data_IF_322400013679
#
_entry.id   IF_322400013679
#
_cell.length_a   1.000
_cell.length_b   1.000
_cell.length_c   1.000
_cell.angle_alpha   90.00
_cell.angle_beta   90.00
_cell.angle_gamma   90.00
#
_symmetry.space_group_name_H-M   'P 1'
#
loop_
_entity.id
_entity.type
_entity.pdbx_description
1 polymer ?
#
# COMPACT_ATOMS: atom_id res chain seq x y z
N UNK A 1 4.40 2.27 9.80
CA UNK A 1 5.18 1.62 11.03
C UNK A 1 5.95 0.77 10.59
N UNK A 2 7.29 0.57 11.09
CA UNK A 2 8.37 -0.62 10.41
C UNK A 2 7.95 -2.14 10.96
N UNK A 3 8.25 -2.79 10.53
CA UNK A 3 8.09 -4.53 10.73
C UNK A 3 9.50 -5.19 10.75
N UNK A 4 9.65 -6.17 11.79
CA UNK A 4 11.16 -6.68 11.37
C UNK A 4 10.54 -7.55 10.53
N UNK A 5 11.46 -8.41 9.93
CA UNK A 5 11.15 -9.38 9.04
C UNK A 5 11.99 -10.69 8.82
N UNK A 6 12.27 -11.51 8.87
CA UNK A 6 12.53 -12.66 8.33
C UNK A 6 13.16 -13.13 7.03
N UNK A 7 13.80 -14.42 6.74
CA UNK A 7 14.38 -14.55 5.26
C UNK A 7 12.66 -15.95 5.18
N UNK A 8 12.38 -15.91 6.10
CA UNK A 8 11.13 -16.96 6.10
C UNK A 8 9.78 -16.08 5.44
N UNK A 9 9.88 -14.89 5.32
CA UNK A 9 8.90 -14.17 4.96
C UNK A 9 7.83 -13.63 6.00
N UNK A 10 7.87 -14.45 7.69
CA UNK A 10 7.50 -13.87 8.52
C UNK A 10 8.13 -12.19 8.76
N UNK A 11 6.56 -11.02 9.59
CA UNK A 11 6.98 -9.81 9.70
C UNK A 11 6.53 -10.15 11.61
N UNK A 12 7.00 -9.04 12.23
CA UNK A 12 6.94 -8.91 13.11
C UNK A 12 6.57 -7.25 13.86
N UNK A 13 5.39 -6.72 14.49
CA UNK A 13 5.16 -5.60 14.83
C UNK A 13 5.99 -5.05 15.61
N UNK A 14 6.19 -3.92 15.56
CA UNK A 14 7.09 -3.33 16.64
C UNK A 14 5.84 -3.28 18.08
N UNK A 15 6.37 -3.55 19.03
CA UNK A 15 5.95 -3.07 20.55
C UNK A 15 6.97 -2.13 20.95
N UNK A 16 5.98 -1.16 22.11
CA UNK A 16 6.65 -0.16 22.82
C UNK A 16 5.85 -0.15 24.05
N UNK A 17 7.56 -0.26 24.79
CA UNK A 17 6.99 -0.32 26.06
C UNK A 17 6.49 0.63 26.72
N UNK A 18 5.88 0.74 28.14
CA UNK A 18 5.38 1.78 28.35
C UNK A 18 6.40 3.14 28.61
N UNK A 19 6.18 4.10 28.19
CA UNK A 19 6.50 5.42 27.88
C UNK A 19 8.06 5.47 27.54
N UNK A 20 8.20 4.55 26.49
CA UNK A 20 9.40 4.62 25.39
C UNK A 20 8.38 4.84 24.15
N UNK A 21 9.32 5.34 23.38
CA UNK A 21 8.89 5.83 21.58
C UNK A 21 9.80 5.20 21.02
N UNK A 22 10.86 4.23 21.90
CA UNK A 22 11.41 3.62 21.05
C UNK A 22 11.00 2.17 20.45
N UNK A 23 11.03 1.61 19.73
CA UNK A 23 10.23 -0.07 19.31
C UNK A 23 11.17 -1.08 19.66
N UNK A 24 10.61 -1.85 19.77
CA UNK A 24 11.42 -3.30 20.24
C UNK A 24 10.77 -4.46 19.56
N UNK A 25 11.38 -5.30 19.03
CA UNK A 25 11.00 -6.60 18.42
C UNK A 25 11.45 -8.30 18.84
N UNK A 26 11.25 -8.96 18.69
CA UNK A 26 11.74 -10.44 18.91
C UNK A 26 12.91 -10.49 18.39
N UNK A 27 13.99 -10.93 19.27
CA UNK A 27 15.48 -11.51 19.39
C UNK A 27 15.17 -12.60 17.53
N UNK A 28 14.38 -13.21 17.77
CA UNK A 28 13.99 -14.45 16.91
C UNK A 28 12.90 -14.49 16.47
N UNK A 29 13.22 -15.49 15.34
CA UNK A 29 11.98 -15.35 14.30
C UNK A 29 11.06 -16.96 14.89
N UNK A 30 9.70 -16.51 15.45
CA UNK A 30 8.95 -17.80 15.99
C UNK A 30 7.91 -18.66 15.03
N UNK A 31 8.40 -18.43 13.86
CA UNK A 31 7.54 -18.92 12.80
C UNK A 31 8.47 -20.65 12.86
N UNK A 32 7.13 -20.99 12.45
CA UNK A 32 7.10 -22.75 11.89
C UNK A 32 7.07 -22.99 10.72
N UNK A 33 8.19 -22.64 9.22
CA UNK A 33 8.08 -23.35 8.49
C UNK A 33 7.80 -24.49 8.01
N UNK A 34 7.52 -25.92 9.18
CA UNK A 34 7.15 -26.73 8.72
C UNK A 34 6.59 -27.13 9.99
N UNK A 35 5.60 -28.21 10.37
CA UNK A 35 5.39 -28.29 12.03
C UNK A 35 6.16 -28.47 12.73
N UNK A 36 7.54 -29.33 12.77
CA UNK A 36 8.30 -29.79 13.25
C UNK A 36 9.49 -28.60 13.19
N UNK A 37 9.60 -27.83 12.63
CA UNK A 37 11.34 -27.16 12.30
C UNK A 37 10.50 -25.73 12.80
N UNK A 38 10.98 -25.32 14.03
CA UNK A 38 11.07 -23.76 14.52
C UNK A 38 12.11 -22.89 13.38
N UNK A 39 12.36 -21.77 12.87
CA UNK A 39 13.12 -21.01 12.54
C UNK A 39 14.13 -20.31 12.96
N UNK A 40 13.79 -19.78 14.01
CA UNK A 40 15.22 -19.28 14.96
C UNK A 40 16.28 -18.09 14.12
N UNK A 41 15.62 -17.88 13.16
CA UNK A 41 16.43 -16.75 12.38
C UNK A 41 16.65 -15.69 12.92
N UNK A 42 18.07 -14.97 13.24
CA UNK A 42 18.14 -13.73 14.50
C UNK A 42 17.57 -12.73 13.44
N UNK A 43 16.31 -11.66 14.09
CA UNK A 43 15.80 -10.69 13.49
C UNK A 43 16.39 -9.64 13.69
N UNK A 44 17.33 -9.55 14.60
CA UNK A 44 18.09 -7.99 15.33
C UNK A 44 19.42 -7.88 15.07
N UNK A 45 19.96 -6.88 14.72
CA UNK A 45 21.59 -6.68 14.49
C UNK A 45 21.97 -6.42 15.88
N UNK A 46 23.28 -7.65 16.12
CA UNK A 46 23.98 -7.28 17.30
C UNK A 46 24.76 -6.28 17.57
N UNK A 47 24.22 -4.94 17.45
CA UNK A 47 24.71 -3.38 18.20
C UNK A 47 25.37 -3.48 19.62
N UNK A 48 26.82 -3.31 19.80
CA UNK A 48 27.42 -3.44 21.24
C UNK A 48 26.77 -2.19 21.92
N UNK A 49 26.31 -0.98 20.97
CA UNK A 49 26.59 0.33 21.93
C UNK A 49 25.22 0.78 21.36
N UNK A 50 23.81 0.38 21.42
CA UNK A 50 22.69 1.07 20.81
C UNK A 50 21.05 0.46 20.94
N UNK A 51 20.06 0.73 20.73
CA UNK A 51 18.80 -0.06 20.32
C UNK A 51 19.56 -1.33 19.31
N UNK A 52 18.91 -2.48 19.16
CA UNK A 52 18.99 -3.67 18.86
C UNK A 52 18.20 -2.91 17.39
N UNK A 53 18.54 -2.99 16.33
CA UNK A 53 17.43 -2.95 14.60
C UNK A 53 17.27 -3.89 14.53
N UNK A 54 16.07 -4.14 13.76
CA UNK A 54 15.78 -4.88 12.51
C UNK A 54 16.69 -5.42 11.72
N UNK A 55 17.35 -6.59 11.02
CA UNK A 55 18.15 -6.80 10.06
C UNK A 55 17.78 -6.63 9.00
N UNK A 56 16.38 -6.68 8.97
CA UNK A 56 15.62 -6.73 7.14
C UNK A 56 14.36 -5.68 8.03
N UNK A 57 13.70 -5.01 7.13
CA UNK A 57 13.05 -3.79 7.57
C UNK A 57 11.51 -3.88 6.66
N UNK A 58 10.54 -3.79 7.06
CA UNK A 58 9.69 -3.83 5.90
C UNK A 58 8.53 -2.33 6.77
N UNK A 59 8.26 -1.57 6.02
CA UNK A 59 8.32 -0.51 6.22
C UNK A 59 6.52 -0.25 5.34
N UNK A 60 5.72 0.02 6.18
CA UNK A 60 3.83 0.06 6.06
C UNK A 60 3.39 0.68 6.09
N UNK A 61 2.39 1.75 5.70
CA UNK A 61 1.57 2.58 6.17
C UNK A 61 0.13 2.30 5.97
N UNK A 62 -0.64 1.90 7.50
CA UNK A 62 -1.59 1.26 6.80
C UNK A 62 -2.64 2.29 6.19
N UNK A 63 -3.31 1.28 5.21
CA UNK A 63 -4.09 2.01 3.94
C UNK A 63 -5.60 2.63 4.47
N UNK A 64 -5.88 2.29 5.54
CA UNK A 64 -7.27 2.79 6.40
C UNK A 64 -7.04 3.78 6.95
N UNK A 65 -5.63 4.29 7.50
CA UNK A 65 -5.23 5.48 8.19
C UNK A 65 -4.83 6.33 7.04
N UNK A 66 -4.52 5.83 6.12
CA UNK A 66 -4.06 7.03 4.79
C UNK A 66 -5.65 7.65 4.01
N UNK A 67 -6.90 6.32 4.16
CA UNK A 67 -8.03 6.75 3.02
C UNK A 67 -9.03 7.35 4.73
N UNK A 68 -8.52 7.27 5.85
CA UNK A 68 -9.51 8.03 6.77
C UNK A 68 -8.78 9.45 6.59
N UNK A 69 -7.71 9.86 6.83
CA UNK A 69 -7.02 11.14 6.58
C UNK A 69 -7.68 11.57 5.05
N UNK A 70 -7.69 11.36 4.15
CA UNK A 70 -8.21 11.94 3.04
C UNK A 70 -9.81 12.67 3.12
N UNK A 71 -10.45 11.55 3.52
CA UNK A 71 -11.64 11.60 3.76
C UNK A 71 -12.20 12.31 5.12
N UNK A 72 -10.80 12.66 5.84
CA UNK A 72 -11.34 13.76 6.81
C UNK A 72 -11.07 15.13 6.53
N UNK A 73 -10.87 15.21 5.40
CA UNK A 73 -11.10 16.44 4.63
C UNK A 73 -12.30 16.44 3.26
N UNK A 74 -13.37 17.32 3.93
CA UNK A 74 -14.64 17.19 3.23
C UNK A 74 -14.26 17.92 1.70
N UNK A 75 -13.25 19.17 1.16
CA UNK A 75 -12.77 18.86 -0.01
C UNK A 75 -12.12 18.34 -1.21
N UNK A 76 -11.31 17.00 -0.22
CA UNK A 76 -11.20 15.68 -0.84
C UNK A 76 -12.33 15.16 -0.97
N UNK A 77 -12.77 14.47 0.05
CA UNK A 77 -13.92 13.39 -0.57
C UNK A 77 -15.04 14.11 -1.68
N UNK A 78 -15.38 15.56 -1.24
CA UNK A 78 -16.32 15.74 -2.56
C UNK A 78 -15.46 15.98 -4.08
N UNK A 79 -13.96 16.19 -3.77
CA UNK A 79 -13.37 15.67 -4.93
C UNK A 79 -13.47 14.25 -5.99
N UNK A 80 -13.48 13.66 -4.49
CA UNK A 80 -12.88 11.98 -5.25
C UNK A 80 -14.60 11.64 -5.50
N UNK A 81 -15.72 11.33 -4.97
CA UNK A 81 -16.76 11.43 -5.30
C UNK A 81 -17.06 11.94 -6.42
N UNK A 82 -17.01 13.23 -7.22
CA UNK A 82 -17.11 14.05 -8.25
C UNK A 82 -16.61 13.38 -9.53
N UNK A 83 -15.86 12.30 -9.12
CA UNK A 83 -14.90 11.66 -10.33
C UNK A 83 -15.73 10.49 -10.93
N UNK A 84 -17.04 9.88 -10.22
CA UNK A 84 -17.65 8.77 -10.33
C UNK A 84 -18.98 9.54 -10.67
N UNK A 85 -19.16 10.54 -10.01
CA UNK A 85 -20.74 11.01 -10.27
C UNK A 85 -20.49 11.68 -11.60
N UNK A 86 -19.41 12.45 -12.36
CA UNK A 86 -19.13 13.14 -13.95
C UNK A 86 -19.06 12.33 -14.79
N UNK A 87 -18.82 10.88 -14.71
CA UNK A 87 -18.37 9.70 -15.03
C UNK A 87 -20.09 9.44 -15.20
N UNK A 88 -20.68 8.47 -14.57
CA UNK A 88 -21.92 8.33 -14.61
C UNK A 88 -22.92 9.45 -15.29
N UNK A 89 -22.70 10.53 -15.35
CA UNK A 89 -23.45 11.73 -16.22
C UNK A 89 -22.61 11.70 -17.29
N UNK A 90 -21.71 11.15 -17.68
CA UNK A 90 -21.21 11.12 -19.04
C UNK A 90 -22.06 9.78 -20.31
N UNK A 91 -21.67 9.06 -18.79
CA UNK A 91 -22.14 7.52 -19.99
C UNK A 91 -22.92 7.82 -20.92
N UNK A 92 -24.04 8.76 -20.92
CA UNK A 92 -25.35 8.83 -21.84
C UNK A 92 -24.48 9.52 -23.49
N UNK A 93 -23.30 9.93 -23.25
CA UNK A 93 -22.97 10.25 -24.79
C UNK A 93 -21.65 9.38 -24.69
N UNK A 94 -21.36 9.55 -26.33
CA UNK A 94 -20.03 8.44 -26.73
C UNK A 94 -18.77 8.82 -25.88
N UNK A 95 -17.74 7.76 -25.68
CA UNK A 95 -16.66 8.22 -25.41
C UNK A 95 -15.75 9.26 -26.06
N UNK A 96 -15.21 10.14 -25.32
CA UNK A 96 -14.44 11.33 -25.60
C UNK A 96 -13.35 10.82 -26.83
N UNK A 97 -12.64 10.97 -27.68
CA UNK A 97 -11.52 10.56 -28.08
C UNK A 97 -10.40 10.79 -27.72
N UNK A 98 -10.24 11.57 -26.85
CA UNK A 98 -9.23 11.85 -26.14
C UNK A 98 -9.34 12.02 -24.66
N UNK A 99 -9.21 10.95 -23.95
CA UNK A 99 -9.17 10.86 -22.57
C UNK A 99 -8.32 12.17 -21.59
N UNK A 100 -8.83 12.77 -20.98
CA UNK A 100 -7.82 13.24 -19.66
C UNK A 100 -7.78 13.06 -18.41
N UNK A 101 -8.80 12.65 -18.08
CA UNK A 101 -8.96 11.91 -16.88
C UNK A 101 -8.47 9.98 -16.78
N UNK A 102 -8.51 9.31 -16.30
CA UNK A 102 -8.57 7.80 -15.95
C UNK A 102 -9.51 7.79 -16.16
N UNK A 103 -11.25 8.16 -15.15
CA UNK A 103 -12.41 7.85 -15.48
C UNK A 103 -13.05 8.25 -16.61
N UNK A 104 -12.61 8.53 -17.72
CA UNK A 104 -12.60 8.96 -19.02
C UNK A 104 -12.61 7.86 -19.71
N UNK A 105 -11.31 6.70 -19.50
CA UNK A 105 -11.19 5.59 -20.13
C UNK A 105 -11.96 4.41 -20.20
N UNK A 106 -12.40 4.01 -21.37
CA UNK A 106 -12.96 2.62 -21.66
C UNK A 106 -13.09 1.78 -20.70
N UNK A 107 -12.40 1.57 -19.90
CA UNK A 107 -12.12 0.40 -18.32
C UNK A 107 -13.11 0.64 -17.72
N UNK A 108 -12.85 2.15 -16.65
CA UNK A 108 -13.89 2.63 -15.62
C UNK A 108 -15.29 3.11 -16.42
N UNK A 109 -15.14 3.05 -17.56
CA UNK A 109 -17.03 3.42 -18.19
C UNK A 109 -17.38 1.93 -18.22
N UNK A 110 -17.01 0.83 -18.20
CA UNK A 110 -17.53 -0.76 -18.55
C UNK A 110 -17.35 -1.25 -16.92
N UNK A 111 -16.53 -0.73 -16.15
CA UNK A 111 -16.07 -2.09 -14.67
C UNK A 111 -17.24 -1.80 -13.86
N UNK A 112 -17.67 -3.12 -13.70
CA UNK A 112 -18.61 -3.30 -12.30
C UNK A 112 -18.50 -3.37 -11.09
N UNK A 113 -19.29 -2.56 -10.66
CA UNK A 113 -18.82 -2.58 -8.98
C UNK A 113 -18.86 -4.55 -8.29
N UNK A 114 -18.80 -3.96 -6.97
CA UNK A 114 -19.30 -5.74 -6.38
C UNK A 114 -21.25 -6.22 -6.20
N UNK A 115 -21.40 -5.08 -6.65
CA UNK A 115 -23.43 -5.58 -7.07
C UNK A 115 -23.16 -6.31 -8.75
N UNK A 116 -24.06 -6.80 -8.26
CA UNK A 116 -23.80 -7.65 -9.65
C UNK A 116 -24.75 -7.06 -10.73
N UNK A 117 -24.36 -6.55 -12.03
CA UNK A 117 -25.04 -6.19 -13.03
C UNK A 117 -25.19 -4.00 -12.59
N UNK A 118 -24.21 -3.73 -11.54
CA UNK A 118 -23.72 -2.69 -11.21
C UNK A 118 -22.85 -1.69 -11.99
N UNK A 119 -23.01 -0.81 -12.80
CA UNK A 119 -21.04 -0.35 -12.94
C UNK A 119 -20.58 0.03 -11.47
N UNK A 120 -19.32 0.20 -11.69
CA UNK A 120 -18.35 0.53 -10.46
C UNK A 120 -18.94 2.54 -9.87
N UNK A 121 -19.15 3.10 -11.10
CA UNK A 121 -19.09 4.15 -10.69
C UNK A 121 -20.71 4.89 -10.45
N UNK A 122 -21.55 4.41 -10.99
CA UNK A 122 -22.86 3.95 -10.41
C UNK A 122 -23.15 3.69 -8.46
N UNK A 123 -22.13 4.43 -7.91
CA UNK A 123 -22.41 4.50 -6.56
C UNK A 123 -23.58 4.73 -5.52
N UNK A 124 -24.61 5.33 -6.05
CA UNK A 124 -25.37 5.60 -4.85
C UNK A 124 -24.84 6.58 -3.63
N UNK A 125 -25.42 6.67 -2.64
CA UNK A 125 -24.91 6.98 -1.15
C UNK A 125 -23.28 6.34 -0.91
N UNK A 126 -22.72 5.48 -1.97
CA UNK A 126 -21.43 4.72 -1.03
C UNK A 126 -20.01 5.71 -1.83
N UNK A 127 -19.40 5.98 -1.22
CA UNK A 127 -18.07 6.72 -1.60
C UNK A 127 -17.36 4.98 -2.52
N UNK A 128 -16.92 5.53 -3.49
CA UNK A 128 -16.32 4.65 -4.55
C UNK A 128 -14.84 5.50 -5.20
N UNK A 129 -14.01 4.60 -4.92
CA UNK A 129 -12.64 5.23 -4.90
C UNK A 129 -11.19 4.22 -5.64
N UNK A 130 -11.25 4.17 -6.81
CA UNK A 130 -10.05 4.01 -7.25
C UNK A 130 -8.55 3.99 -6.87
N UNK A 131 -7.64 3.00 -7.15
CA UNK A 131 -6.62 3.09 -6.93
C UNK A 131 -5.34 2.07 -7.95
N UNK A 132 -4.69 3.06 -8.45
CA UNK A 132 -3.90 2.25 -9.27
C UNK A 132 -2.69 2.02 -8.38
N UNK A 133 -2.27 0.58 -8.88
CA UNK A 133 -1.05 0.13 -7.96
C UNK A 133 0.24 -0.23 -8.64
N UNK A 134 1.01 0.57 -8.01
CA UNK A 134 2.59 0.59 -8.63
C UNK A 134 3.34 -0.74 -7.82
N UNK A 135 4.25 -1.68 -8.20
CA UNK A 135 5.42 -2.15 -7.60
C UNK A 135 6.51 -2.08 -8.47
N UNK A 136 7.79 -1.85 -7.75
CA UNK A 136 8.89 -1.25 -8.33
C UNK A 136 9.98 -2.18 -7.34
N UNK A 137 10.57 -2.99 -7.95
CA UNK A 137 11.87 -3.54 -7.84
C UNK A 137 13.49 -2.77 -8.09
N UNK A 138 14.15 -2.77 -6.81
CA UNK A 138 15.54 -2.24 -7.33
C UNK A 138 16.62 -3.07 -6.48
N UNK A 139 18.13 -2.60 -7.20
CA UNK A 139 18.71 -3.09 -5.87
C UNK A 139 19.80 -1.84 -5.46
N UNK A 140 19.41 -1.49 -4.38
CA UNK A 140 20.28 -0.52 -3.40
C UNK A 140 21.61 -0.47 -3.62
N UNK A 141 22.28 -1.38 -3.72
CA UNK A 141 23.59 -1.54 -3.91
C UNK A 141 24.61 -1.53 -5.75
N UNK A 142 23.26 -1.01 -6.26
CA UNK A 142 23.64 -0.64 -7.67
C UNK A 142 24.25 -2.29 -8.42
N UNK A 143 24.54 -2.32 -9.16
CA UNK A 143 25.05 -3.23 -10.24
C UNK A 143 26.61 -3.64 -10.02
N UNK A 144 27.11 -3.74 -8.90
CA UNK A 144 28.35 -4.73 -8.76
C UNK A 144 28.64 -6.04 -8.97
N UNK A 145 30.03 -6.41 -9.61
CA UNK A 145 30.00 -7.36 -10.20
C UNK A 145 30.19 -8.70 -9.51
N UNK A 146 29.97 -8.10 -7.96
CA UNK A 146 30.61 -8.93 -6.54
C UNK A 146 29.94 -8.84 -5.55
N UNK A 147 29.15 -7.95 -5.74
CA UNK A 147 27.90 -7.90 -4.45
C UNK A 147 27.05 -8.54 -3.80
N UNK A 148 26.55 -8.99 -2.99
CA UNK A 148 25.37 -9.14 -2.72
C UNK A 148 24.10 -8.58 -3.09
N UNK A 149 23.26 -9.94 -4.40
CA UNK A 149 22.11 -8.98 -4.74
C UNK A 149 21.32 -8.95 -3.79
N UNK A 150 21.03 -7.69 -3.41
CA UNK A 150 19.94 -7.17 -2.50
C UNK A 150 18.60 -6.44 -3.04
N UNK A 151 17.72 -6.68 -3.15
CA UNK A 151 16.18 -6.59 -3.63
C UNK A 151 15.96 -5.71 -2.72
N UNK A 152 15.06 -4.39 -3.23
CA UNK A 152 14.14 -4.07 -2.13
C UNK A 152 12.81 -3.68 -3.10
N UNK A 153 11.75 -3.91 -2.61
CA UNK A 153 10.68 -3.39 -3.11
C UNK A 153 9.76 -2.53 -3.08
N UNK A 154 9.35 -1.85 -3.94
CA UNK A 154 8.57 -0.37 -3.20
C UNK A 154 6.91 -1.04 -3.84
N UNK A 155 6.01 -0.83 -2.65
CA UNK A 155 4.62 -0.63 -3.34
C UNK A 155 4.03 0.53 -3.23
N UNK A 156 3.51 1.13 -4.22
CA UNK A 156 3.11 2.45 -3.97
C UNK A 156 1.63 2.69 -4.63
N UNK A 157 0.38 3.35 -3.94
CA UNK A 157 -0.64 3.64 -4.50
C UNK A 157 -1.23 4.96 -4.99
N UNK A 158 -1.70 5.55 -6.08
CA UNK A 158 -2.23 6.23 -6.81
C UNK A 158 -4.01 6.24 -6.34
N UNK A 159 -4.69 7.57 -5.68
CA UNK A 159 -5.83 7.52 -5.69
C UNK A 159 -6.42 7.97 -7.38
N UNK A 160 -7.00 7.41 -8.06
CA UNK A 160 -7.42 7.49 -9.39
C UNK A 160 -8.62 8.83 -9.09
N UNK A 161 -9.26 8.77 -8.31
CA UNK A 161 -10.38 9.85 -7.94
C UNK A 161 -10.07 11.46 -7.98
N UNK A 162 -9.13 11.59 -7.26
CA UNK A 162 -7.89 12.48 -7.22
C UNK A 162 -7.46 13.34 -8.58
N UNK A 163 -7.95 14.78 -9.05
CA UNK A 163 -6.79 15.24 -10.06
C UNK A 163 -5.28 15.11 -9.78
N UNK A 164 -4.57 15.15 -11.16
CA UNK A 164 -3.30 14.85 -10.84
C UNK A 164 -2.24 15.76 -10.07
N UNK A 165 -2.74 17.26 -10.06
CA UNK A 165 -2.32 18.37 -9.35
C UNK A 165 -2.59 18.76 -8.09
N UNK A 166 -2.80 18.13 -7.39
CA UNK A 166 -3.43 18.09 -5.66
C UNK A 166 -2.11 17.16 -5.30
#
# INVERSE_FOLDING_TARGET
MAYAVCGCHCTYAPSYPTGSAVPTYPEYCTHYPTPETLCEEPLLDARSNGPHLPKKTFVYHDFNDYLASLLSRGDIEAMMDASCDGLIKSLASPPSRFVKTPFEAKFLREFHGPKAGQLFVDRGDEGRYAFALHVDFFNPEGMSVHGASTSSGIISMACLNLPLDI
#
